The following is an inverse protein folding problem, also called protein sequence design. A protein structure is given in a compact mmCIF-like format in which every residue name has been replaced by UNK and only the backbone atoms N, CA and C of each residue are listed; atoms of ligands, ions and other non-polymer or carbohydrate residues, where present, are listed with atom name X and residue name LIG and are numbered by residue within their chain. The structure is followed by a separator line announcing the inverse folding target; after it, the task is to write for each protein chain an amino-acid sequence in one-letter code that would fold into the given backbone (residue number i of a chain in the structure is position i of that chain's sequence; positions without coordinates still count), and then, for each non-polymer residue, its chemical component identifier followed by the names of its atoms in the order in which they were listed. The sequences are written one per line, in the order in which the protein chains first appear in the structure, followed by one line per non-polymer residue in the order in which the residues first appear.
data_IF_995164785240
#
_entry.id   IF_995164785240
#
_cell.length_a   1.000
_cell.length_b   1.000
_cell.length_c   1.000
_cell.angle_alpha   90.00
_cell.angle_beta   90.00
_cell.angle_gamma   90.00
#
_symmetry.space_group_name_H-M   'P 1'
#
loop_
_entity.id
_entity.type
_entity.pdbx_description
1 polymer ?
#
# COMPACT_ATOMS: atom_id res chain seq x y z
N UNK A 1 6.55 -24.88 -4.24
CA UNK A 1 7.26 -23.94 -4.06
C UNK A 1 7.59 -23.38 -5.25
N UNK A 2 6.92 -21.96 -5.44
CA UNK A 2 7.32 -20.95 -6.73
C UNK A 2 8.41 -20.39 -6.16
N UNK A 3 9.69 -20.72 -6.38
CA UNK A 3 11.05 -19.90 -5.81
C UNK A 3 11.08 -18.60 -7.06
N UNK A 4 11.03 -17.39 -6.00
CA UNK A 4 11.14 -16.33 -6.41
C UNK A 4 12.19 -16.42 -7.54
N UNK A 5 12.11 -15.51 -8.72
CA UNK A 5 13.74 -15.38 -9.42
C UNK A 5 14.20 -13.92 -8.88
N UNK A 6 15.63 -14.91 -8.80
CA UNK A 6 16.44 -14.19 -8.44
C UNK A 6 17.08 -12.59 -8.84
N UNK A 7 16.21 -11.84 -9.30
CA UNK A 7 16.06 -10.78 -9.88
C UNK A 7 16.40 -9.68 -9.41
N UNK A 8 18.16 -9.73 -8.85
CA UNK A 8 18.38 -8.46 -7.98
C UNK A 8 18.54 -7.01 -8.75
N UNK A 9 17.71 -6.25 -8.09
CA UNK A 9 17.99 -4.68 -8.87
C UNK A 9 18.45 -4.09 -8.25
N UNK A 10 19.61 -3.35 -9.23
CA UNK A 10 20.47 -2.05 -8.77
C UNK A 10 20.72 -1.29 -8.44
N UNK A 11 20.34 0.36 -7.96
CA UNK A 11 20.37 1.50 -8.15
C UNK A 11 20.82 2.44 -7.08
N UNK A 12 20.93 3.59 -7.43
CA UNK A 12 21.60 4.52 -6.26
C UNK A 12 20.30 4.97 -5.41
N UNK A 13 20.18 5.18 -4.43
CA UNK A 13 19.83 5.67 -3.10
C UNK A 13 20.47 6.95 -2.47
N UNK A 14 19.37 8.32 -1.98
CA UNK A 14 19.70 9.30 -1.33
C UNK A 14 19.75 8.77 0.23
N UNK A 15 21.35 8.38 0.96
CA UNK A 15 20.74 8.69 2.30
C UNK A 15 21.38 9.99 2.90
N UNK A 16 20.47 10.63 3.85
CA UNK A 16 20.40 11.27 4.88
C UNK A 16 20.61 11.46 6.20
N UNK A 17 21.62 12.76 6.21
CA UNK A 17 21.96 12.43 7.61
C UNK A 17 21.89 14.05 8.36
N UNK A 18 22.65 14.25 9.64
CA UNK A 18 23.30 15.81 9.85
C UNK A 18 24.27 16.39 9.14
N UNK A 19 23.65 17.14 8.27
CA UNK A 19 24.33 18.05 7.25
C UNK A 19 24.77 17.17 5.89
N UNK A 20 24.67 16.15 6.03
CA UNK A 20 24.74 15.09 4.48
C UNK A 20 23.63 15.05 3.83
N UNK A 21 24.03 14.64 2.70
CA UNK A 21 23.49 13.72 1.56
C UNK A 21 24.13 12.67 0.86
N UNK A 22 23.86 11.66 0.66
CA UNK A 22 25.02 10.69 0.07
C UNK A 22 24.37 9.82 -0.76
N UNK A 23 25.03 9.39 -2.27
CA UNK A 23 24.26 8.45 -3.13
C UNK A 23 24.97 6.96 -2.09
N UNK A 24 24.58 6.38 -2.07
CA UNK A 24 24.49 4.88 -1.64
C UNK A 24 23.85 3.23 -3.14
N UNK A 25 24.81 3.12 -3.21
CA UNK A 25 24.66 1.95 -4.00
C UNK A 25 23.77 0.73 -3.16
N UNK A 26 22.30 0.68 -3.51
CA UNK A 26 21.54 -0.08 -2.78
C UNK A 26 21.16 -1.39 -3.54
N UNK A 27 20.60 -2.63 -3.06
CA UNK A 27 19.91 -3.96 -4.21
C UNK A 27 18.74 -4.53 -3.58
N UNK A 28 17.44 -4.29 -4.34
CA UNK A 28 16.47 -4.72 -4.15
C UNK A 28 15.86 -6.32 -4.45
N UNK A 29 15.54 -7.24 -4.06
CA UNK A 29 15.35 -8.20 -4.29
C UNK A 29 13.67 -9.23 -3.77
N UNK A 30 13.34 -10.02 -3.94
CA UNK A 30 12.26 -10.79 -3.12
C UNK A 30 13.37 -11.38 -1.75
N UNK A 31 12.65 -11.17 -0.90
CA UNK A 31 13.00 -12.08 0.56
C UNK A 31 12.88 -13.74 0.19
N UNK A 32 13.44 -14.45 1.14
CA UNK A 32 13.31 -15.91 1.32
C UNK A 32 13.34 -16.45 2.74
N UNK A 33 12.95 -17.53 3.41
CA UNK A 33 13.12 -18.04 4.53
C UNK A 33 14.40 -17.58 5.28
N UNK A 34 15.57 -17.32 4.65
CA UNK A 34 16.81 -16.72 6.18
C UNK A 34 16.46 -15.06 6.11
N UNK A 35 15.68 -14.30 5.42
CA UNK A 35 15.24 -12.92 5.44
C UNK A 35 14.63 -12.72 6.63
N UNK A 36 13.86 -13.83 7.29
CA UNK A 36 12.56 -13.44 8.00
C UNK A 36 12.55 -12.76 9.48
N UNK A 37 13.94 -13.10 10.40
CA UNK A 37 14.14 -12.70 11.40
C UNK A 37 14.88 -11.13 11.24
N UNK A 38 15.23 -11.10 9.99
CA UNK A 38 16.05 -9.53 9.82
C UNK A 38 14.18 -8.66 9.59
N UNK A 39 13.71 -9.03 8.65
CA UNK A 39 12.63 -8.48 8.43
C UNK A 39 11.60 -7.87 9.43
N UNK A 40 11.89 -8.94 10.31
CA UNK A 40 10.21 -8.86 11.42
C UNK A 40 11.05 -8.08 12.15
N UNK A 41 12.22 -8.05 12.43
CA UNK A 41 13.18 -7.32 13.57
C UNK A 41 13.08 -5.95 12.85
N UNK A 42 13.28 -5.24 11.65
CA UNK A 42 13.24 -4.04 10.66
C UNK A 42 11.98 -3.33 10.85
N UNK A 43 10.91 -4.39 10.47
CA UNK A 43 9.52 -3.99 10.77
C UNK A 43 9.16 -3.33 12.27
N UNK A 44 9.36 -4.35 13.15
CA UNK A 44 9.23 -3.58 14.52
C UNK A 44 10.16 -2.29 15.04
N UNK A 45 11.01 -2.70 14.85
CA UNK A 45 11.88 -1.12 14.56
C UNK A 45 11.73 0.20 14.46
N UNK A 46 10.60 -0.18 13.28
CA UNK A 46 10.23 0.83 12.83
C UNK A 46 8.92 0.98 13.47
N UNK A 47 7.95 0.54 13.75
CA UNK A 47 6.50 0.14 13.92
C UNK A 47 6.68 1.01 15.46
N UNK A 48 8.11 0.88 16.28
CA UNK A 48 7.69 1.53 17.39
C UNK A 48 8.56 2.89 17.46
N UNK A 49 9.28 3.35 16.16
CA UNK A 49 9.52 4.28 15.79
C UNK A 49 8.23 5.78 15.43
N UNK A 50 7.11 4.63 15.35
CA UNK A 50 5.99 5.56 14.64
C UNK A 50 5.27 6.12 15.73
N UNK A 51 5.10 4.93 16.86
CA UNK A 51 4.59 4.55 17.99
C UNK A 51 2.91 5.39 18.04
N UNK A 52 2.56 4.95 16.97
CA UNK A 52 0.55 5.67 16.57
C UNK A 52 -0.38 4.30 15.88
N UNK A 53 -0.49 3.47 16.30
CA UNK A 53 -1.90 2.45 16.26
C UNK A 53 -2.83 3.01 15.07
N UNK A 54 -2.97 4.27 15.22
CA UNK A 54 -4.05 4.83 14.40
C UNK A 54 -3.73 4.90 13.10
N UNK A 55 -2.16 5.22 12.63
CA UNK A 55 -0.94 5.44 11.43
C UNK A 55 -1.04 4.40 11.31
N UNK A 56 0.02 3.43 11.76
CA UNK A 56 0.47 2.02 11.51
C UNK A 56 0.09 0.79 12.72
N UNK A 57 0.09 -0.66 11.93
CA UNK A 57 -0.60 -1.54 12.54
C UNK A 57 0.85 -2.61 13.29
N UNK A 58 1.06 -3.09 13.92
CA UNK A 58 2.36 -4.28 14.60
C UNK A 58 1.61 -5.29 13.65
N UNK A 59 0.55 -5.56 13.68
CA UNK A 59 0.08 -6.76 12.57
C UNK A 59 0.99 -7.05 11.33
N UNK A 60 1.32 -8.26 11.10
CA UNK A 60 1.86 -8.27 9.86
C UNK A 60 1.71 -9.76 9.46
N UNK A 61 1.81 -10.18 7.91
CA UNK A 61 2.03 -11.28 7.66
C UNK A 61 3.44 -11.49 7.15
N UNK A 62 4.76 -10.83 7.64
CA UNK A 62 5.89 -11.15 6.93
C UNK A 62 6.41 -12.70 6.53
N UNK A 63 6.11 -13.58 7.56
CA UNK A 63 6.71 -15.17 7.97
C UNK A 63 5.68 -15.62 6.62
N UNK A 64 4.47 -15.79 6.58
CA UNK A 64 3.20 -16.18 6.11
C UNK A 64 3.70 -16.28 4.57
N UNK A 65 4.03 -14.81 3.98
CA UNK A 65 4.10 -13.92 2.67
C UNK A 65 5.42 -14.72 2.63
N UNK A 66 6.68 -14.73 2.97
CA UNK A 66 7.97 -15.50 2.62
C UNK A 66 7.79 -16.30 2.36
N UNK A 67 7.11 -17.28 3.21
CA UNK A 67 6.78 -19.06 3.21
C UNK A 67 5.79 -19.52 1.86
N UNK A 68 5.44 -18.98 1.56
CA UNK A 68 4.65 -19.03 0.52
C UNK A 68 3.08 -18.26 0.33
N UNK A 69 2.62 -17.97 1.56
CA UNK A 69 0.86 -17.31 1.78
C UNK A 69 1.38 -15.55 1.29
N UNK A 70 2.21 -14.91 0.48
CA UNK A 70 2.59 -13.58 -0.26
C UNK A 70 3.85 -13.68 -0.83
N UNK A 71 4.30 -12.22 -0.88
CA UNK A 71 5.57 -12.06 -1.44
C UNK A 71 6.14 -11.47 -0.72
N UNK A 72 7.06 -10.84 -0.17
CA UNK A 72 8.02 -9.95 0.38
C UNK A 72 9.38 -9.31 -0.05
N UNK A 73 9.40 -8.34 -0.18
CA UNK A 73 10.83 -7.56 -1.14
C UNK A 73 11.20 -6.29 0.01
N UNK A 74 12.66 -6.54 -0.20
CA UNK A 74 13.72 -5.86 0.86
C UNK A 74 14.31 -5.13 -0.16
N UNK A 75 14.89 -3.75 0.47
CA UNK A 75 15.56 -3.08 -0.16
C UNK A 75 16.68 -2.81 0.81
N UNK A 76 17.93 -3.33 0.40
CA UNK A 76 19.28 -3.23 1.01
C UNK A 76 20.06 -2.46 0.94
N UNK A 77 21.11 -1.46 1.76
CA UNK A 77 22.17 -0.79 1.68
C UNK A 77 23.36 -1.33 2.38
N UNK A 78 24.30 -1.49 1.85
CA UNK A 78 25.34 -1.78 3.01
C UNK A 78 25.43 -3.50 3.63
N UNK A 79 24.89 -4.16 2.79
CA UNK A 79 24.18 -5.80 3.44
C UNK A 79 22.65 -5.28 4.65
N UNK A 80 22.53 -4.07 4.87
CA UNK A 80 21.68 -4.15 5.77
C UNK A 80 20.39 -4.07 5.11
N UNK A 81 18.85 -4.36 5.68
CA UNK A 81 17.38 -4.11 5.19
C UNK A 81 17.37 -2.26 5.62
N UNK A 82 16.82 -1.67 4.37
CA UNK A 82 16.64 -0.23 4.74
C UNK A 82 15.12 0.07 4.58
N UNK A 83 14.56 -0.77 3.50
CA UNK A 83 12.87 -0.87 3.28
C UNK A 83 12.12 -2.29 3.02
N UNK A 84 11.49 -2.44 3.27
CA UNK A 84 10.04 -3.54 3.43
C UNK A 84 9.03 -3.64 2.82
N UNK A 85 8.68 -4.21 2.20
CA UNK A 85 7.15 -4.86 2.00
C UNK A 85 6.94 -6.03 1.81
N UNK A 86 5.33 -6.07 1.87
CA UNK A 86 5.10 -7.07 2.33
C UNK A 86 3.41 -7.14 1.53
N UNK A 87 2.89 -8.14 1.29
CA UNK A 87 1.83 -8.37 0.47
C UNK A 87 1.63 -9.93 0.87
N UNK A 88 0.28 -10.16 1.49
CA UNK A 88 -0.54 -10.38 1.76
C UNK A 88 -1.37 -11.87 0.85
N UNK A 89 -1.41 -13.11 0.74
CA UNK A 89 -2.45 -13.96 0.07
C UNK A 89 -3.21 -14.75 1.01
N UNK A 90 -2.63 -14.77 2.56
CA UNK A 90 -3.53 -15.38 3.63
C UNK A 90 -5.11 -15.52 3.37
N UNK A 91 -5.63 -16.27 3.62
CA UNK A 91 -6.92 -16.92 3.25
C UNK A 91 -7.88 -15.98 3.66
N UNK A 92 -7.66 -15.19 5.08
CA UNK A 92 -8.84 -14.76 6.11
C UNK A 92 -9.01 -13.50 5.70
N UNK A 93 -7.46 -12.62 4.84
CA UNK A 93 -7.46 -11.23 4.46
C UNK A 93 -7.53 -11.42 3.43
N UNK A 94 -7.61 -12.30 2.63
CA UNK A 94 -8.23 -12.35 1.20
C UNK A 94 -9.92 -12.28 0.69
N UNK A 95 -10.29 -13.22 1.97
CA UNK A 95 -11.48 -12.67 2.27
C UNK A 95 -12.41 -11.92 2.32
N UNK A 96 -11.62 -10.75 3.88
CA UNK A 96 -12.17 -9.51 3.84
C UNK A 96 -11.90 -8.79 2.69
N UNK A 97 -10.86 -8.82 2.37
CA UNK A 97 -10.69 -7.87 0.56
C UNK A 97 -11.62 -8.08 -0.17
N UNK A 98 -12.15 -9.31 -0.35
CA UNK A 98 -13.36 -9.75 -1.29
C UNK A 98 -14.48 -9.07 -0.30
N UNK A 99 -14.95 -9.30 0.19
CA UNK A 99 -16.07 -8.78 0.95
C UNK A 99 -16.08 -7.30 0.89
N UNK A 100 -15.08 -6.77 1.31
CA UNK A 100 -14.50 -4.88 1.43
C UNK A 100 -14.76 -4.22 0.07
N UNK A 101 -14.54 -5.15 -1.04
CA UNK A 101 -14.60 -4.84 -2.40
C UNK A 101 -15.96 -5.09 -3.39
N UNK A 102 -16.51 -5.67 -2.72
CA UNK A 102 -17.81 -6.86 -3.11
C UNK A 102 -17.54 -7.47 -4.31
N UNK A 103 -16.23 -8.49 -4.56
CA UNK A 103 -16.37 -9.28 -5.31
C UNK A 103 -16.92 -10.29 -5.48
N UNK A 104 -17.08 -11.03 -6.52
CA UNK A 104 -17.35 -12.51 -5.92
C UNK A 104 -16.31 -13.62 -5.80
N UNK A 105 -16.74 -14.62 -4.51
CA UNK A 105 -15.67 -15.25 -4.16
C UNK A 105 -15.00 -15.91 -4.65
N UNK A 106 -15.07 -16.22 -5.94
CA UNK A 106 -14.40 -16.89 -7.43
C UNK A 106 -12.94 -16.17 -7.89
N UNK A 107 -13.06 -14.84 -7.47
CA UNK A 107 -11.98 -13.91 -7.35
C UNK A 107 -11.36 -14.06 -6.60
N UNK A 108 -11.07 -14.71 -5.36
CA UNK A 108 -9.99 -15.00 -4.13
C UNK A 108 -9.11 -15.00 -4.43
N UNK A 109 -8.79 -15.91 -5.25
CA UNK A 109 -7.54 -16.36 -5.98
C UNK A 109 -6.56 -15.79 -7.15
N UNK A 110 -7.57 -14.44 -6.92
CA UNK A 110 -6.81 -13.49 -8.19
C UNK A 110 -6.28 -12.25 -6.96
N UNK A 111 -6.85 -11.94 -5.75
CA UNK A 111 -6.87 -10.75 -4.94
C UNK A 111 -5.61 -10.80 -4.10
N UNK A 112 -4.79 -9.60 -4.20
CA UNK A 112 -3.50 -9.26 -3.44
C UNK A 112 -3.70 -8.34 -2.48
N UNK A 113 -3.57 -8.87 -0.79
CA UNK A 113 -3.75 -7.59 -0.13
C UNK A 113 -2.19 -7.42 0.09
N UNK A 114 -2.27 -5.71 0.10
CA UNK A 114 -0.75 -4.66 -0.02
C UNK A 114 -0.97 -4.72 1.91
N UNK A 115 -0.40 -5.24 2.52
CA UNK A 115 -0.22 -5.36 3.81
C UNK A 115 0.73 -3.84 4.12
N UNK A 116 1.74 -3.61 3.86
CA UNK A 116 2.44 -2.51 4.70
C UNK A 116 4.10 -2.08 3.71
N UNK A 117 4.51 -1.08 3.89
CA UNK A 117 5.54 -0.73 3.04
C UNK A 117 6.41 0.17 4.36
N UNK A 118 7.44 -0.10 4.70
CA UNK A 118 8.03 0.70 5.79
C UNK A 118 9.69 0.80 5.69
N UNK A 119 10.12 1.56 5.83
CA UNK A 119 11.36 2.59 5.25
C UNK A 119 12.06 3.32 6.65
N UNK A 120 13.03 2.85 6.30
CA UNK A 120 14.22 3.62 7.39
C UNK A 120 14.43 5.10 7.08
N UNK A 121 14.27 5.77 8.53
CA UNK A 121 14.25 7.12 8.33
C UNK A 121 15.34 7.86 7.30
N UNK A 122 16.58 7.62 7.31
CA UNK A 122 17.67 8.21 6.54
C UNK A 122 17.54 7.96 5.49
N UNK A 123 16.44 7.09 4.83
CA UNK A 123 16.50 7.07 3.23
C UNK A 123 14.73 7.26 2.53
N UNK A 124 14.12 7.90 3.47
CA UNK A 124 13.07 8.64 3.35
C UNK A 124 13.09 9.84 2.08
N UNK A 125 12.14 9.70 1.55
CA UNK A 125 12.37 10.71 0.06
C UNK A 125 12.91 10.02 -1.24
N UNK A 126 13.01 9.37 -1.15
CA UNK A 126 13.70 8.61 -2.22
C UNK A 126 12.80 7.69 -3.28
N UNK A 127 11.04 7.81 -2.59
CA UNK A 127 10.12 7.47 -3.53
C UNK A 127 10.48 5.67 -3.38
N UNK A 128 10.64 5.32 -2.45
CA UNK A 128 11.01 3.39 -2.25
C UNK A 128 9.59 2.66 -1.94
N UNK A 129 8.60 3.84 -1.68
CA UNK A 129 7.10 3.17 -1.81
C UNK A 129 6.87 2.64 -2.97
N UNK A 130 7.42 3.82 -4.03
CA UNK A 130 6.84 3.85 -5.37
C UNK A 130 7.30 2.90 -6.39
N UNK A 131 8.67 2.35 -6.56
CA UNK A 131 8.97 1.83 -7.18
C UNK A 131 9.25 -0.10 -6.67
N UNK A 132 8.92 0.11 -5.04
CA UNK A 132 8.43 -1.23 -4.89
C UNK A 132 6.60 -2.10 -4.73
N UNK A 133 5.95 -1.33 -5.13
CA UNK A 133 4.86 -0.99 -5.75
C UNK A 133 4.81 -1.81 -7.18
N UNK A 134 5.70 -1.11 -8.04
CA UNK A 134 6.25 -1.60 -9.66
C UNK A 134 6.73 -2.81 -9.55
N UNK A 135 8.02 -3.16 -8.18
CA UNK A 135 8.50 -4.37 -9.15
C UNK A 135 7.17 -5.75 -8.16
N UNK A 136 6.56 -5.27 -7.42
CA UNK A 136 6.02 -6.77 -6.26
C UNK A 136 4.42 -6.76 -7.24
N UNK A 137 4.24 -5.25 -7.88
CA UNK A 137 3.27 -5.67 -9.05
C UNK A 137 3.48 -6.64 -9.98
N UNK A 138 4.76 -6.78 -10.75
CA UNK A 138 5.17 -7.13 -12.14
C UNK A 138 5.72 -8.79 -11.30
N UNK A 139 5.64 -9.37 -9.99
CA UNK A 139 5.78 -10.44 -9.50
C UNK A 139 4.24 -11.11 -9.50
N UNK A 140 3.52 -10.21 -9.07
CA UNK A 140 2.29 -10.83 -8.96
C UNK A 140 1.53 -10.96 -10.40
N UNK A 141 0.95 -10.17 -11.33
CA UNK A 141 0.64 -10.05 -12.50
C UNK A 141 1.14 -11.71 -13.47
N UNK A 142 0.47 -12.05 -13.94
CA UNK A 142 -1.09 -11.92 -14.33
C UNK A 142 -2.25 -12.87 -13.57
N UNK A 143 -1.64 -13.28 -12.31
CA UNK A 143 -2.27 -14.28 -11.01
C UNK A 143 -3.00 -13.41 -10.38
N UNK A 144 -2.53 -12.46 -9.58
CA UNK A 144 -3.11 -11.99 -8.55
C UNK A 144 -3.06 -10.42 -9.33
N UNK A 145 -4.27 -10.30 -9.28
CA UNK A 145 -4.55 -8.58 -9.97
C UNK A 145 -5.87 -7.44 -9.47
N UNK A 146 -6.58 -8.50 -8.50
CA UNK A 146 -7.46 -7.49 -7.67
C UNK A 146 -6.35 -6.71 -6.35
N UNK A 147 -6.03 -5.80 -6.54
CA UNK A 147 -5.24 -5.54 -5.31
C UNK A 147 -6.18 -4.74 -4.36
N UNK A 148 -5.84 -4.80 -3.03
CA UNK A 148 -6.66 -4.40 -1.98
C UNK A 148 -5.55 -3.99 -0.99
N UNK A 149 -6.16 -2.83 -0.25
CA UNK A 149 -5.36 -2.20 0.92
C UNK A 149 -6.26 -0.96 2.09
N UNK A 150 -5.99 -0.98 3.02
CA UNK A 150 -6.79 -0.41 3.63
C UNK A 150 -5.33 1.37 4.02
N UNK A 151 -6.14 2.43 4.31
CA UNK A 151 -5.16 3.23 4.64
C UNK A 151 -6.02 4.07 5.56
N UNK A 152 -5.00 4.73 6.62
CA UNK A 152 -5.74 5.74 7.90
C UNK A 152 -5.84 7.04 7.04
N UNK A 153 -6.95 8.07 7.11
CA UNK A 153 -7.36 8.95 7.04
C UNK A 153 -6.20 9.73 7.43
N UNK A 154 -5.69 9.68 8.41
CA UNK A 154 -4.00 10.51 9.55
C UNK A 154 -2.94 10.13 8.75
N UNK A 155 -3.19 8.79 7.81
CA UNK A 155 -1.43 8.73 7.55
C UNK A 155 -1.57 9.17 5.75
N UNK A 156 -1.77 10.17 5.98
CA UNK A 156 -1.79 11.32 4.78
C UNK A 156 0.01 10.97 3.61
N UNK A 157 0.62 10.40 4.11
CA UNK A 157 1.95 10.12 3.51
C UNK A 157 1.76 8.66 2.86
N UNK A 158 1.31 7.78 3.72
CA UNK A 158 0.83 6.77 2.65
C UNK A 158 -0.57 6.68 2.19
N UNK A 159 -1.07 7.51 2.29
CA UNK A 159 -2.85 8.01 1.51
C UNK A 159 -2.07 8.38 0.06
N UNK A 160 -1.45 9.35 0.09
CA UNK A 160 -0.62 9.84 -1.20
C UNK A 160 -0.09 9.14 -1.98
N UNK A 161 0.87 8.14 -1.50
CA UNK A 161 1.50 7.24 -1.54
C UNK A 161 0.91 6.20 -2.76
N UNK A 162 -0.39 5.25 -2.05
CA UNK A 162 -0.93 5.12 -2.80
C UNK A 162 -1.65 5.16 -3.94
N UNK A 163 -2.41 6.15 -3.54
CA UNK A 163 -3.06 6.80 -4.89
C UNK A 163 -2.22 7.27 -5.49
N UNK A 164 -0.83 7.79 -5.26
CA UNK A 164 0.11 8.03 -7.02
C UNK A 164 0.16 6.58 -7.83
N UNK A 165 -0.09 5.63 -7.10
CA UNK A 165 0.56 4.09 -7.81
C UNK A 165 -0.67 3.51 -8.19
N UNK A 166 -1.47 4.40 -8.63
CA UNK A 166 -2.54 4.24 -9.39
C UNK A 166 -4.24 3.57 -8.64
N UNK A 167 -3.86 3.42 -7.06
CA UNK A 167 -4.99 3.04 -6.61
C UNK A 167 -6.25 4.52 -6.36
N UNK A 168 -7.56 3.52 -6.14
CA UNK A 168 -8.23 4.64 -6.01
C UNK A 168 -9.52 4.25 -4.59
N UNK A 169 -9.80 5.32 -4.11
CA UNK A 169 -10.26 4.47 -2.95
C UNK A 169 -12.03 4.68 -3.01
N UNK A 170 -12.41 3.52 -2.93
CA UNK A 170 -14.00 3.09 -3.45
C UNK A 170 -14.26 2.52 -2.24
N UNK A 171 -14.11 2.81 -1.13
CA UNK A 171 -14.79 2.81 0.29
C UNK A 171 -13.98 3.37 1.53
N UNK A 172 -15.19 3.91 2.62
CA UNK A 172 -14.32 4.39 3.44
C UNK A 172 -15.60 3.48 5.17
N UNK A 173 -14.90 2.76 5.85
CA UNK A 173 -15.08 2.01 6.46
C UNK A 173 -14.31 2.22 8.09
N UNK A 174 -14.91 1.63 9.53
CA UNK A 174 -13.66 0.83 10.51
C UNK A 174 -13.30 -0.38 10.53
N UNK A 175 -12.19 -0.25 10.46
CA UNK A 175 -11.06 -1.48 10.93
C UNK A 175 -10.26 -1.65 11.93
N UNK A 176 -9.64 -2.55 12.58
CA UNK A 176 -8.95 -2.21 13.63
C UNK A 176 -8.92 -1.78 14.72
N UNK A 177 -10.20 -2.26 15.53
CA UNK A 177 -10.58 -1.73 16.92
C UNK A 177 -11.79 -0.37 16.77
N UNK A 178 -11.74 -0.13 15.53
CA UNK A 178 -12.78 1.03 15.05
C UNK A 178 -12.27 2.12 14.52
N UNK A 179 -11.10 2.11 14.05
CA UNK A 179 -10.54 3.09 13.57
C UNK A 179 -10.96 3.64 11.77
N UNK A 180 -11.11 4.80 11.30
CA UNK A 180 -12.11 4.75 10.17
C UNK A 180 -10.55 4.50 8.96
N UNK A 181 -10.67 4.17 7.88
CA UNK A 181 -9.91 3.67 7.39
C UNK A 181 -10.44 3.89 5.72
N UNK A 182 -9.82 4.55 4.67
CA UNK A 182 -10.35 4.35 3.36
C UNK A 182 -9.90 2.67 2.87
N UNK A 183 -10.90 2.10 2.13
CA UNK A 183 -10.80 0.91 1.36
C UNK A 183 -9.85 1.06 0.15
N UNK A 184 -9.15 1.00 -0.42
CA UNK A 184 -7.68 1.36 -1.69
C UNK A 184 -8.33 0.51 -2.70
N UNK A 185 -8.39 0.36 -3.69
CA UNK A 185 -8.47 -0.91 -4.78
C UNK A 185 -7.70 -0.27 -5.88
N UNK A 186 -7.03 -1.63 -6.69
CA UNK A 186 -6.83 -1.23 -8.26
C UNK A 186 -6.42 -2.71 -8.66
N UNK A 187 -6.92 -2.49 -9.96
CA UNK A 187 -6.98 -3.71 -10.63
C UNK A 187 -5.73 -3.47 -12.04
N UNK A 188 -4.75 -4.62 -11.92
CA UNK A 188 -3.58 -4.94 -13.02
C UNK A 188 -3.87 -5.14 -14.34
N UNK A 189 -5.39 -5.57 -14.50
CA UNK A 189 -6.01 -5.89 -15.87
C UNK A 189 -6.27 -4.48 -16.65
N UNK A 190 -7.25 -3.86 -15.81
CA UNK A 190 -7.80 -2.58 -16.11
C UNK A 190 -7.48 -1.47 -15.06
N UNK A 191 -6.69 -1.10 -15.50
CA UNK A 191 -6.04 0.23 -15.18
C UNK A 191 -7.54 1.06 -14.66
N UNK A 192 -7.52 1.77 -13.18
CA UNK A 192 -8.64 2.46 -13.02
C UNK A 192 -8.51 4.05 -13.70
N UNK A 193 -9.44 4.73 -13.89
CA UNK A 193 -9.44 5.67 -14.83
C UNK A 193 -10.71 6.49 -14.21
N UNK A 194 -10.40 7.78 -13.82
CA UNK A 194 -11.68 8.61 -13.39
C UNK A 194 -12.00 10.29 -14.70
N UNK A 195 -13.24 10.29 -14.32
CA UNK A 195 -13.46 12.15 -15.25
C UNK A 195 -13.19 12.65 -13.93
N UNK A 196 -12.25 14.03 -13.96
CA UNK A 196 -12.20 14.62 -13.14
C UNK A 196 -13.09 16.15 -13.45
N UNK A 197 -14.35 15.89 -14.60
CA UNK A 197 -14.91 17.03 -14.32
C UNK A 197 -16.28 17.01 -14.11
N UNK A 198 -16.37 18.18 -12.94
CA UNK A 198 -17.40 17.64 -11.26
C UNK A 198 -16.99 16.93 -10.18
N UNK A 199 -15.88 17.21 -10.58
CA UNK A 199 -14.95 16.47 -9.19
C UNK A 199 -15.47 17.00 -7.82
N UNK A 200 -15.49 16.49 -7.10
CA UNK A 200 -15.93 16.84 -5.60
C UNK A 200 -14.39 16.43 -4.83
N UNK A 201 -14.51 17.22 -3.73
CA UNK A 201 -13.30 17.62 -3.03
C UNK A 201 -13.64 17.77 -0.99
N UNK A 202 -13.31 16.69 -0.70
CA UNK A 202 -13.53 17.05 0.92
C UNK A 202 -12.73 16.86 1.68
N UNK A 203 -12.45 17.80 3.10
CA UNK A 203 -10.96 17.23 3.55
C UNK A 203 -10.76 16.03 4.18
N UNK A 204 -9.94 15.29 4.55
CA UNK A 204 -9.30 14.37 4.63
C UNK A 204 -10.34 13.71 6.15
N UNK A 205 -10.07 14.86 7.12
CA UNK A 205 -10.45 14.95 8.80
C UNK A 205 -12.20 15.01 8.73
N UNK A 206 -13.01 15.50 7.90
CA UNK A 206 -14.66 14.92 7.34
C UNK A 206 -14.88 13.66 7.21
N UNK A 207 -15.39 13.00 8.11
CA UNK A 207 -15.60 11.64 7.81
C UNK A 207 -16.75 10.95 7.48
N UNK A 208 -17.85 12.01 7.84
CA UNK A 208 -19.24 11.68 7.62
C UNK A 208 -19.31 12.07 5.73
N UNK A 209 -18.67 13.02 5.20
CA UNK A 209 -18.36 13.05 4.07
C UNK A 209 -18.25 12.31 3.21
N UNK A 210 -17.22 11.12 3.72
CA UNK A 210 -16.54 10.52 2.33
C UNK A 210 -17.23 9.42 2.44
N UNK A 211 -18.27 8.84 3.02
CA UNK A 211 -19.42 7.67 2.41
C UNK A 211 -20.40 8.57 1.70
N UNK A 212 -20.84 9.71 1.80
CA UNK A 212 -21.86 10.05 0.75
C UNK A 212 -21.50 10.36 -0.16
N UNK A 213 -20.45 10.70 -0.37
CA UNK A 213 -19.86 10.68 -1.77
C UNK A 213 -19.07 9.62 -2.44
N UNK A 214 -18.97 8.40 -1.86
CA UNK A 214 -19.16 7.89 -2.58
C UNK A 214 -20.13 6.95 -2.81
N UNK A 215 -21.29 6.94 -2.02
CA UNK A 215 -22.66 6.57 -2.32
C UNK A 215 -23.25 7.29 -3.78
N UNK A 216 -22.93 8.80 -3.94
CA UNK A 216 -22.98 8.96 -4.86
C UNK A 216 -22.16 8.59 -6.24
N UNK A 217 -21.65 7.35 -6.25
CA UNK A 217 -20.48 7.10 -7.17
C UNK A 217 -19.68 7.75 -8.08
N UNK A 218 -18.87 8.03 -6.97
CA UNK A 218 -17.16 8.80 -6.50
C UNK A 218 -16.62 8.04 -6.18
N UNK A 219 -15.04 7.63 -6.70
CA UNK A 219 -14.04 7.04 -6.03
C UNK A 219 -13.02 8.27 -5.81
N UNK A 220 -12.15 8.06 -5.09
CA UNK A 220 -11.11 9.11 -4.41
C UNK A 220 -9.80 8.94 -5.31
N UNK A 221 -9.61 9.90 -6.17
CA UNK A 221 -7.97 9.15 -6.66
C UNK A 221 -6.97 10.10 -6.56
N UNK A 222 -7.56 11.59 -5.49
CA UNK A 222 -5.70 12.23 -5.59
C UNK A 222 -6.05 12.95 -4.30
N UNK A 223 -4.94 12.98 -3.70
CA UNK A 223 -5.19 13.98 -2.49
C UNK A 223 -4.63 15.00 -2.70
N UNK A 224 -4.85 16.65 -2.45
CA UNK A 224 -3.93 17.79 -2.04
C UNK A 224 -3.99 18.63 -0.94
N UNK A 225 -3.17 19.28 -0.79
CA UNK A 225 -2.80 19.96 0.33
C UNK A 225 -3.86 21.39 -0.10
N UNK A 226 -4.48 22.41 0.93
CA UNK A 226 -5.03 23.42 0.68
C UNK A 226 -4.89 24.22 2.14
N UNK A 227 -5.84 25.31 2.20
CA UNK A 227 -5.24 26.53 3.35
C UNK A 227 -5.95 26.11 4.32
N UNK A 228 -6.80 24.76 4.54
CA UNK A 228 -8.03 24.16 5.45
C UNK A 228 -7.53 22.85 5.71
N UNK A 229 -6.26 22.15 5.46
CA UNK A 229 -6.17 20.95 5.63
C UNK A 229 -6.03 20.20 4.04
N UNK A 230 -5.69 18.85 4.28
CA UNK A 230 -5.60 17.88 3.39
C UNK A 230 -7.00 17.75 2.27
N UNK A 231 -7.36 18.18 1.50
CA UNK A 231 -8.29 16.97 0.91
C UNK A 231 -8.17 15.66 -0.13
N UNK A 232 -9.20 14.94 -0.69
CA UNK A 232 -9.80 14.20 -1.18
C UNK A 232 -10.49 15.12 -2.47
N UNK A 233 -9.84 14.62 -3.96
CA UNK A 233 -10.57 14.82 -4.54
C UNK A 233 -10.95 13.46 -5.54
N UNK A 234 -12.28 13.79 -5.64
CA UNK A 234 -13.26 12.52 -6.17
C UNK A 234 -13.79 12.76 -7.13
N UNK A 235 -13.73 11.56 -8.33
CA UNK A 235 -13.72 11.95 -9.91
C UNK A 235 -15.38 10.47 -9.78
N UNK A 236 -15.84 10.30 -10.88
CA UNK A 236 -16.20 9.58 -11.47
C UNK A 236 -15.78 8.92 -11.88
N UNK A 237 -15.64 7.29 -11.61
CA UNK A 237 -14.67 6.14 -12.48
C UNK A 237 -15.38 6.30 -13.82
N UNK A 238 -14.08 6.02 -14.79
CA UNK A 238 -14.34 5.86 -16.41
C UNK A 238 -14.94 4.42 -16.74
N UNK A 239 -14.46 3.66 -15.99
CA UNK A 239 -14.94 2.20 -16.24
C UNK A 239 -15.18 1.43 -14.83
N UNK A 240 -16.00 0.52 -14.95
CA UNK A 240 -16.42 -0.19 -13.49
C UNK A 240 -15.40 -0.60 -12.12
N UNK A 241 -15.90 0.06 -10.98
CA UNK A 241 -14.80 -0.11 -10.37
C UNK A 241 -15.77 -0.80 -9.34
N UNK A 242 -15.24 -2.10 -8.44
CA UNK A 242 -16.25 -2.79 -7.43
C UNK A 242 -16.17 -0.90 -6.35
N UNK A 243 -17.89 -0.87 -5.57
CA UNK A 243 -18.16 -0.77 -5.08
C UNK A 243 -17.96 -1.23 -3.79
N UNK A 244 -17.37 -0.65 -2.62
CA UNK A 244 -16.99 -1.16 -1.86
C UNK A 244 -17.82 -0.77 -0.72
N UNK A 245 -18.23 -1.84 0.21
CA UNK A 245 -18.67 -1.97 1.21
C UNK A 245 -18.27 -0.96 2.95
#
# INVERSE_FOLDING_TARGET
MISMPNNVQQFFLLRRGLGYVAPILCTMRGLGEHDIEEALYFHKRITDEIGDEDIFSEENTIAESVMGDGLAVGVFAEGRLIALRSVSYVREHVDEAVEDLGLSPEESDNVAVMDFCVTDSSFRGNYIQFFTYLYIESLMYPNRYHLHTTVSPRNVFSLKNVLKCGFVAVGFKKKYGGHNRFVLYKNLRRPGAVSTRGRKQVLLRNYDYHPKVMADGFVGYKTKLKSNGMVMLYGRPLEEVPQGV
#
